data_IF_353162731563
#
_entry.id   IF_353162731563
#
_cell.length_a   1.000
_cell.length_b   1.000
_cell.length_c   1.000
_cell.angle_alpha   90.00
_cell.angle_beta   90.00
_cell.angle_gamma   90.00
#
_symmetry.space_group_name_H-M   'P 1'
#
loop_
_entity.id
_entity.type
_entity.pdbx_description
1 polymer ?
#
# COMPACT_ATOMS: atom_id res chain seq x y z
N UNK A 1 34.56 -3.28 16.31
CA UNK A 1 33.80 -3.47 17.15
C UNK A 1 32.43 -4.40 17.33
N UNK A 2 32.76 -5.70 17.96
CA UNK A 2 31.33 -6.79 17.39
C UNK A 2 29.98 -7.07 18.68
N UNK A 3 29.07 -6.88 18.02
CA UNK A 3 28.36 -6.53 19.15
C UNK A 3 27.30 -8.01 19.16
N UNK A 4 26.74 -8.44 20.38
CA UNK A 4 26.84 -9.76 20.68
C UNK A 4 25.04 -10.32 20.66
N UNK A 5 24.96 -11.25 20.07
CA UNK A 5 23.47 -11.66 19.65
C UNK A 5 23.32 -13.11 21.05
N UNK A 6 21.91 -12.38 21.72
CA UNK A 6 21.46 -13.18 22.54
C UNK A 6 20.43 -14.36 21.93
N UNK A 7 20.64 -16.05 21.97
CA UNK A 7 20.28 -16.92 21.05
C UNK A 7 19.22 -17.53 21.49
N UNK A 8 17.97 -17.69 21.12
CA UNK A 8 16.97 -19.23 21.59
C UNK A 8 15.88 -19.94 20.51
N UNK A 9 15.70 -20.63 21.35
CA UNK A 9 14.43 -21.49 20.63
C UNK A 9 13.41 -21.23 20.43
N UNK A 10 12.52 -20.70 19.80
CA UNK A 10 11.27 -20.68 19.85
C UNK A 10 10.55 -21.93 19.83
N UNK A 11 9.54 -21.64 21.06
CA UNK A 11 8.91 -22.68 21.28
C UNK A 11 7.07 -22.14 20.63
N UNK A 12 6.41 -23.16 20.66
CA UNK A 12 5.17 -22.49 19.67
C UNK A 12 4.04 -21.32 20.97
N UNK A 13 4.13 -20.76 20.56
CA UNK A 13 3.94 -19.31 21.75
C UNK A 13 3.45 -18.34 20.65
N UNK A 14 2.50 -17.59 20.63
CA UNK A 14 1.90 -16.77 19.67
C UNK A 14 2.22 -15.26 19.69
N UNK A 15 3.39 -14.68 20.33
CA UNK A 15 3.87 -13.78 21.35
C UNK A 15 4.86 -13.18 20.72
N UNK A 16 5.97 -13.64 19.45
CA UNK A 16 6.84 -13.46 19.15
C UNK A 16 6.91 -12.19 18.11
N UNK A 17 8.08 -12.19 17.88
CA UNK A 17 8.78 -10.91 16.62
C UNK A 17 7.37 -11.23 15.36
N UNK A 18 6.39 -12.06 15.31
CA UNK A 18 5.81 -12.90 14.65
C UNK A 18 5.40 -13.87 15.11
N UNK A 19 4.31 -15.08 14.21
CA UNK A 19 3.59 -16.09 14.26
C UNK A 19 3.93 -17.21 14.43
N UNK A 20 4.65 -18.09 14.53
CA UNK A 20 4.68 -19.68 14.45
C UNK A 20 3.27 -20.19 13.89
N UNK A 21 3.15 -20.46 12.66
CA UNK A 21 1.80 -20.82 12.31
C UNK A 21 1.68 -22.95 12.34
N UNK A 22 0.69 -23.02 12.28
CA UNK A 22 0.19 -24.13 12.74
C UNK A 22 -0.24 -24.95 10.73
N UNK A 23 0.15 -25.72 10.50
CA UNK A 23 0.22 -26.58 9.26
C UNK A 23 -1.37 -26.09 8.44
N UNK A 24 -2.05 -25.53 8.96
CA UNK A 24 -3.79 -25.26 8.02
C UNK A 24 -3.65 -23.81 8.37
N UNK A 25 -3.18 -22.84 8.92
CA UNK A 25 -3.28 -21.33 8.95
C UNK A 25 -2.44 -20.59 8.30
N UNK A 26 -1.90 -20.63 7.24
CA UNK A 26 -1.00 -20.38 5.85
C UNK A 26 -2.05 -19.65 5.28
N UNK A 27 -2.91 -20.32 4.58
CA UNK A 27 -4.41 -19.03 4.07
C UNK A 27 -4.97 -18.16 4.36
N UNK A 28 -4.98 -18.02 6.07
CA UNK A 28 -6.19 -17.72 6.34
C UNK A 28 -5.14 -15.96 7.08
N UNK A 29 -3.74 -16.36 7.18
CA UNK A 29 -2.78 -14.97 8.02
C UNK A 29 -2.34 -14.10 7.47
N UNK A 30 -2.03 -14.27 6.07
CA UNK A 30 -1.06 -13.25 5.03
C UNK A 30 -1.97 -12.13 4.51
N UNK A 31 -3.28 -11.93 5.10
CA UNK A 31 -4.03 -10.74 4.45
C UNK A 31 -4.43 -9.49 5.62
N UNK A 32 -3.27 -9.48 6.50
CA UNK A 32 -3.56 -7.90 7.28
C UNK A 32 -2.90 -7.17 6.30
N UNK A 33 -3.29 -5.66 6.64
CA UNK A 33 -3.06 -4.47 6.09
C UNK A 33 -1.79 -4.39 6.61
N UNK A 34 -1.43 -3.38 5.64
CA UNK A 34 0.30 -2.29 6.24
C UNK A 34 -0.80 -1.09 5.45
N UNK A 35 -0.83 -0.32 6.25
CA UNK A 35 -0.44 1.32 5.93
C UNK A 35 0.23 1.74 5.24
N UNK A 36 -0.24 2.17 3.92
CA UNK A 36 1.03 3.03 3.27
C UNK A 36 1.69 3.53 4.06
N UNK A 37 2.84 4.01 4.13
CA UNK A 37 4.13 5.07 4.78
C UNK A 37 3.32 6.54 4.71
N UNK A 38 2.92 7.42 5.53
CA UNK A 38 2.57 8.36 5.89
C UNK A 38 3.55 8.87 4.72
N UNK A 39 2.46 9.56 3.47
CA UNK A 39 3.07 10.64 2.47
C UNK A 39 2.71 11.64 2.68
N UNK A 40 3.66 12.51 2.63
CA UNK A 40 3.76 14.10 2.86
C UNK A 40 2.00 14.47 3.77
N UNK A 41 2.50 14.05 4.74
CA UNK A 41 1.52 13.92 6.04
C UNK A 41 0.35 13.20 6.39
N UNK A 42 0.32 12.65 4.71
CA UNK A 42 -1.39 12.24 4.82
C UNK A 42 -1.35 11.04 5.49
N UNK A 43 -2.26 10.50 6.41
CA UNK A 43 -2.45 8.93 6.66
C UNK A 43 -2.97 8.77 5.30
N UNK A 44 -2.85 7.24 4.91
CA UNK A 44 -3.05 6.64 3.80
C UNK A 44 -3.50 5.41 4.45
N UNK A 45 -4.34 4.78 3.72
CA UNK A 45 -4.79 3.41 4.53
C UNK A 45 -4.75 2.56 2.62
N UNK A 46 -4.06 1.58 3.17
CA UNK A 46 -4.37 0.41 1.99
C UNK A 46 -5.28 -0.76 2.66
N UNK A 47 -5.15 -1.29 1.41
CA UNK A 47 -6.34 -2.36 0.80
C UNK A 47 -6.25 -3.66 1.58
N UNK A 48 -7.20 -4.47 1.70
CA UNK A 48 -7.29 -6.03 2.23
C UNK A 48 -7.10 -6.91 1.22
N UNK A 49 -6.91 -6.49 0.42
CA UNK A 49 -6.73 -7.23 -1.27
C UNK A 49 -4.97 -7.55 -1.30
N UNK A 50 -4.68 -8.84 -2.22
CA UNK A 50 -3.80 -8.75 -2.22
C UNK A 50 -3.04 -10.18 -2.58
N UNK A 51 -2.65 -10.29 -4.11
CA UNK A 51 -1.92 -11.58 -4.72
C UNK A 51 -0.94 -11.86 -3.71
N UNK A 52 -0.84 -13.12 -3.38
CA UNK A 52 0.65 -13.89 -2.95
C UNK A 52 1.62 -14.14 -3.78
N UNK A 53 2.48 -13.87 -3.50
CA UNK A 53 3.55 -14.79 -4.50
C UNK A 53 4.97 -15.80 -3.68
N UNK A 54 5.12 -17.06 -3.91
CA UNK A 54 5.94 -17.61 -3.76
C UNK A 54 7.57 -17.35 -4.19
N UNK A 55 8.68 -17.46 -3.30
CA UNK A 55 9.51 -16.99 -3.72
C UNK A 55 10.91 -17.75 -2.98
N UNK A 56 12.14 -17.69 -3.27
CA UNK A 56 12.83 -18.95 -2.69
C UNK A 56 14.36 -18.38 -1.88
N UNK A 57 14.58 -18.46 -0.60
CA UNK A 57 15.75 -18.22 -0.13
C UNK A 57 16.83 -19.66 -0.25
N UNK A 58 17.89 -19.46 -0.95
CA UNK A 58 18.67 -20.35 -1.24
C UNK A 58 19.77 -20.41 -0.29
N UNK A 59 20.58 -21.05 0.44
CA UNK A 59 21.62 -21.04 1.57
C UNK A 59 22.60 -22.62 1.12
N UNK A 60 23.67 -21.72 0.84
CA UNK A 60 25.27 -22.65 0.31
C UNK A 60 25.85 -22.09 0.97
N UNK A 61 26.47 -23.14 1.23
CA UNK A 61 27.73 -23.34 2.47
C UNK A 61 29.33 -23.36 1.76
N UNK A 62 30.24 -23.04 1.73
CA UNK A 62 31.69 -23.35 0.73
C UNK A 62 32.74 -23.50 2.25
N UNK A 63 32.47 -24.60 2.67
CA UNK A 63 33.60 -24.76 3.62
C UNK A 63 33.20 -23.88 5.40
N UNK A 64 33.45 -22.73 5.33
CA UNK A 64 33.20 -22.30 6.44
C UNK A 64 32.24 -21.09 6.43
N UNK A 65 31.84 -20.56 5.32
CA UNK A 65 30.75 -19.74 4.67
C UNK A 65 29.54 -20.28 4.58
N UNK A 66 28.67 -19.39 4.58
CA UNK A 66 27.21 -19.53 3.94
C UNK A 66 26.87 -18.28 3.20
N UNK A 67 26.91 -18.62 1.98
CA UNK A 67 26.10 -17.39 0.99
C UNK A 67 24.63 -17.56 1.08
N UNK A 68 23.73 -16.20 0.75
CA UNK A 68 22.57 -16.77 0.89
C UNK A 68 21.98 -15.92 -0.60
N UNK A 69 20.87 -16.51 -0.92
CA UNK A 69 20.45 -15.80 -2.44
C UNK A 69 18.97 -15.36 -2.08
N UNK A 70 18.50 -13.96 -2.66
CA UNK A 70 17.19 -13.73 -2.22
C UNK A 70 16.62 -13.13 -3.38
N UNK A 71 15.69 -13.83 -4.39
CA UNK A 71 15.65 -13.41 -5.42
C UNK A 71 16.51 -12.69 -6.50
N UNK A 72 16.87 -11.48 -6.60
CA UNK A 72 17.81 -11.03 -7.81
C UNK A 72 19.09 -10.69 -6.43
N UNK A 73 18.63 -10.27 -5.33
CA UNK A 73 19.67 -10.12 -4.43
C UNK A 73 20.66 -11.37 -3.94
N UNK A 74 21.74 -11.37 -3.86
CA UNK A 74 22.76 -11.68 -3.54
C UNK A 74 23.93 -11.44 -2.19
N UNK A 75 23.64 -12.22 -1.27
CA UNK A 75 24.31 -12.15 0.07
C UNK A 75 25.52 -12.68 0.20
N UNK A 76 26.92 -12.92 -0.11
CA UNK A 76 28.04 -13.06 0.11
C UNK A 76 28.20 -13.08 1.23
N UNK A 77 28.89 -14.18 1.69
CA UNK A 77 28.99 -14.37 3.14
C UNK A 77 27.93 -14.12 4.51
N UNK A 78 26.87 -14.15 4.18
CA UNK A 78 25.87 -14.15 5.65
C UNK A 78 26.52 -14.74 6.40
N UNK A 79 26.85 -15.86 6.70
CA UNK A 79 27.39 -16.54 7.91
C UNK A 79 28.49 -16.90 7.80
N UNK A 80 29.57 -16.89 8.85
CA UNK A 80 30.76 -17.47 8.80
C UNK A 80 30.82 -18.37 10.21
N UNK A 81 30.96 -19.50 10.06
CA UNK A 81 31.67 -20.41 11.07
C UNK A 81 33.03 -19.98 11.45
N UNK A 82 33.19 -19.89 13.18
CA UNK A 82 34.16 -19.46 13.64
C UNK A 82 34.99 -21.45 14.58
N UNK A 83 34.81 -21.37 15.57
CA UNK A 83 35.27 -22.47 16.63
C UNK A 83 33.93 -22.23 17.80
N UNK A 84 33.60 -23.59 18.19
CA UNK A 84 32.90 -23.82 19.10
C UNK A 84 31.53 -23.13 19.43
N UNK A 85 30.71 -23.63 18.13
CA UNK A 85 29.59 -22.44 18.10
C UNK A 85 29.40 -21.34 17.97
N UNK A 86 29.70 -20.65 17.59
CA UNK A 86 30.86 -19.15 17.05
C UNK A 86 30.26 -19.04 16.12
N UNK A 87 29.39 -18.50 15.76
CA UNK A 87 29.37 -17.80 14.33
C UNK A 87 29.92 -16.09 14.03
N UNK A 88 30.26 -15.61 13.22
CA UNK A 88 30.11 -14.02 12.67
C UNK A 88 29.33 -14.04 11.06
N UNK A 89 28.28 -13.01 11.43
CA UNK A 89 27.11 -12.59 10.60
C UNK A 89 27.53 -11.45 10.15
N UNK A 90 27.65 -11.62 9.04
CA UNK A 90 27.45 -10.09 8.07
C UNK A 90 26.14 -9.65 8.26
N UNK A 91 26.07 -7.85 8.65
CA UNK A 91 25.01 -7.70 9.20
C UNK A 91 24.28 -7.19 8.37
N UNK A 92 23.64 -7.97 6.95
CA UNK A 92 22.69 -7.66 6.23
C UNK A 92 20.70 -8.19 6.73
N UNK A 93 20.25 -6.91 7.05
CA UNK A 93 18.67 -7.56 7.27
C UNK A 93 17.67 -6.94 5.84
N UNK A 94 16.68 -7.13 5.97
CA UNK A 94 15.64 -7.44 5.47
C UNK A 94 14.59 -6.04 6.38
N UNK A 95 13.68 -5.62 5.86
CA UNK A 95 12.18 -5.32 6.23
C UNK A 95 11.15 -5.53 5.38
N UNK A 96 10.35 -6.10 5.58
CA UNK A 96 8.87 -6.07 4.75
C UNK A 96 8.73 -4.45 4.45
N UNK A 97 8.41 -4.09 3.68
CA UNK A 97 7.53 -2.61 3.34
C UNK A 97 5.93 -2.71 3.28
N UNK A 98 5.60 -3.55 2.78
CA UNK A 98 4.22 -4.11 2.41
C UNK A 98 4.07 -5.55 2.41
N UNK A 99 2.93 -5.48 3.67
CA UNK A 99 2.15 -7.24 4.00
C UNK A 99 3.35 -7.52 4.95
N UNK A 100 2.77 -8.31 5.58
CA UNK A 100 3.74 -9.83 6.10
C UNK A 100 4.28 -10.75 5.48
N UNK A 101 5.01 -11.23 5.75
CA UNK A 101 6.11 -12.01 5.46
C UNK A 101 6.22 -13.46 6.14
N UNK A 102 5.97 -14.38 5.37
CA UNK A 102 6.13 -16.05 6.11
C UNK A 102 7.75 -16.65 5.59
N UNK A 103 7.91 -17.31 6.06
CA UNK A 103 9.30 -18.09 5.57
C UNK A 103 9.19 -19.67 6.12
N UNK A 104 8.89 -20.83 5.32
CA UNK A 104 8.54 -22.19 5.59
C UNK A 104 9.69 -23.05 5.04
N UNK A 105 10.16 -24.15 6.08
CA UNK A 105 11.11 -24.87 5.38
C UNK A 105 11.06 -25.92 6.42
N UNK A 106 11.47 -26.97 6.16
CA UNK A 106 11.66 -28.36 6.58
C UNK A 106 13.21 -28.56 7.47
N UNK A 107 14.25 -27.76 7.39
CA UNK A 107 14.98 -27.70 7.52
C UNK A 107 15.17 -26.56 8.82
N UNK A 108 16.28 -27.03 9.94
CA UNK A 108 16.16 -25.85 11.22
C UNK A 108 17.20 -24.57 10.51
N UNK A 109 16.34 -23.51 10.56
CA UNK A 109 16.96 -22.27 9.87
C UNK A 109 17.09 -21.04 11.21
N UNK A 110 18.46 -20.48 11.14
CA UNK A 110 18.70 -18.96 12.11
C UNK A 110 17.53 -17.41 11.44
N UNK A 111 16.97 -17.03 11.82
CA UNK A 111 17.15 -15.93 12.02
C UNK A 111 17.42 -14.36 12.82
N UNK A 112 17.87 -13.44 12.32
CA UNK A 112 18.16 -12.82 13.84
C UNK A 112 17.49 -11.78 13.44
N UNK A 113 16.63 -11.33 14.64
CA UNK A 113 16.08 -10.05 14.83
C UNK A 113 16.53 -8.51 15.39
N UNK A 114 16.22 -7.41 14.99
CA UNK A 114 16.61 -6.24 15.63
C UNK A 114 15.37 -5.65 16.48
N UNK A 115 15.90 -5.51 17.75
CA UNK A 115 14.96 -5.28 18.56
C UNK A 115 14.43 -3.61 18.59
N UNK A 116 15.91 -2.71 18.84
CA UNK A 116 15.41 -1.68 19.13
C UNK A 116 15.74 -0.39 17.89
N UNK A 117 15.08 0.49 17.72
CA UNK A 117 15.17 1.40 15.83
C UNK A 117 15.98 2.96 16.71
N UNK A 118 16.38 2.99 18.05
CA UNK A 118 16.90 4.08 18.37
C UNK A 118 18.07 3.12 19.32
N UNK A 119 18.20 2.25 19.89
CA UNK A 119 19.33 1.42 20.84
C UNK A 119 20.06 0.89 19.56
N UNK A 120 21.52 1.05 19.61
CA UNK A 120 22.49 0.87 18.64
C UNK A 120 22.98 -0.56 18.75
N UNK A 121 22.42 -1.85 19.82
CA UNK A 121 23.31 -3.31 19.93
C UNK A 121 22.39 -4.04 20.25
N UNK A 122 20.62 -3.54 20.29
CA UNK A 122 20.05 -4.84 20.72
C UNK A 122 19.37 -5.74 19.90
N UNK A 123 20.21 -7.06 19.54
CA UNK A 123 19.64 -8.08 19.13
C UNK A 123 19.60 -9.52 19.10
N UNK A 124 18.53 -10.07 18.70
CA UNK A 124 17.97 -11.72 19.44
C UNK A 124 17.85 -12.29 17.66
N UNK A 125 18.92 -14.01 18.04
CA UNK A 125 18.71 -14.91 17.11
C UNK A 125 17.68 -15.93 17.42
N UNK A 126 16.87 -16.25 16.34
CA UNK A 126 16.20 -17.66 16.52
C UNK A 126 16.52 -18.63 15.82
N UNK A 127 16.57 -19.63 16.51
CA UNK A 127 16.77 -21.25 15.48
C UNK A 127 15.19 -21.61 15.56
N UNK A 128 14.59 -21.67 14.15
CA UNK A 128 13.19 -21.91 14.01
C UNK A 128 13.26 -23.20 12.77
N UNK A 129 11.94 -24.01 13.24
CA UNK A 129 11.45 -25.26 11.88
C UNK A 129 9.98 -24.80 11.51
N UNK A 130 9.82 -25.46 10.66
CA UNK A 130 8.41 -25.26 9.92
C UNK A 130 8.38 -23.67 9.62
N UNK A 131 6.95 -23.03 9.47
CA UNK A 131 6.21 -21.79 9.35
C UNK A 131 6.74 -21.11 10.36
N UNK A 132 6.63 -19.95 9.75
CA UNK A 132 6.71 -18.76 10.55
C UNK A 132 6.57 -17.46 9.94
N UNK A 133 5.17 -16.99 10.37
CA UNK A 133 4.87 -15.26 10.05
C UNK A 133 5.69 -14.07 10.67
N UNK A 134 6.32 -13.56 10.03
CA UNK A 134 7.26 -12.01 10.36
C UNK A 134 6.30 -10.93 9.85
N UNK A 135 5.67 -10.29 11.26
CA UNK A 135 4.76 -8.87 10.83
C UNK A 135 5.73 -7.67 9.72
N UNK A 136 5.14 -7.22 8.94
CA UNK A 136 5.63 -6.17 8.25
C UNK A 136 6.29 -5.18 9.53
N UNK A 137 7.82 -4.62 8.72
CA UNK A 137 8.28 -3.67 9.74
C UNK A 137 9.60 -4.01 10.33
N UNK A 138 9.31 -4.94 10.95
CA UNK A 138 10.09 -5.72 11.13
C UNK A 138 11.26 -6.34 11.31
N UNK A 139 12.55 -5.49 11.30
CA UNK A 139 13.82 -5.68 10.93
C UNK A 139 14.60 -7.20 11.28
N UNK A 140 14.64 -7.75 10.36
CA UNK A 140 15.29 -9.10 10.40
C UNK A 140 16.19 -9.88 9.36
N UNK A 141 17.30 -10.53 9.79
CA UNK A 141 18.02 -10.79 8.36
C UNK A 141 17.66 -12.19 7.49
N UNK A 142 17.99 -12.35 6.38
CA UNK A 142 17.59 -13.54 5.64
C UNK A 142 17.38 -14.72 6.21
N UNK A 143 16.77 -16.11 6.16
CA UNK A 143 16.80 -16.79 7.12
C UNK A 143 17.96 -18.23 6.35
N UNK A 144 18.67 -18.00 7.41
CA UNK A 144 19.59 -19.17 7.47
C UNK A 144 19.70 -20.59 7.70
N UNK A 145 19.66 -21.45 6.64
CA UNK A 145 20.02 -23.13 6.86
C UNK A 145 21.37 -23.26 7.64
N UNK A 146 21.35 -23.83 9.22
CA UNK A 146 22.40 -23.66 9.56
C UNK A 146 23.30 -25.10 9.35
N UNK A 147 22.55 -26.01 9.08
CA UNK A 147 23.02 -27.36 8.71
C UNK A 147 23.12 -27.81 7.24
N UNK A 148 24.06 -27.21 6.38
CA UNK A 148 24.56 -27.92 5.06
C UNK A 148 23.47 -26.42 4.07
N UNK A 149 23.45 -27.31 3.02
CA UNK A 149 23.03 -26.39 1.85
C UNK A 149 20.89 -26.37 1.90
N UNK A 150 20.79 -25.62 1.91
CA UNK A 150 18.78 -25.76 1.78
C UNK A 150 18.59 -24.84 0.81
N UNK A 151 16.87 -24.60 1.32
CA UNK A 151 15.96 -23.79 0.71
C UNK A 151 14.91 -23.00 1.89
N UNK A 152 14.24 -21.80 2.07
CA UNK A 152 13.50 -21.50 3.12
C UNK A 152 12.72 -20.75 1.51
N UNK A 153 11.27 -21.28 2.02
CA UNK A 153 10.29 -20.57 1.13
C UNK A 153 9.61 -19.52 1.77
N UNK A 154 9.43 -18.62 0.77
CA UNK A 154 9.12 -17.32 0.79
C UNK A 154 8.09 -16.87 0.50
N UNK A 155 6.80 -16.83 1.25
CA UNK A 155 5.58 -16.45 0.93
C UNK A 155 5.03 -14.67 1.04
N UNK A 156 4.92 -13.77 0.38
CA UNK A 156 5.26 -12.98 0.47
C UNK A 156 4.05 -11.71 -0.69
N UNK A 157 3.63 -10.72 -0.11
CA UNK A 157 2.62 -9.96 -2.06
C UNK A 157 3.14 -9.70 -2.55
N UNK A 158 2.57 -9.95 -3.84
CA UNK A 158 3.45 -9.15 -5.32
C UNK A 158 4.26 -8.42 -5.39
N UNK A 159 3.57 -7.43 -4.36
CA UNK A 159 3.43 -5.79 -4.76
C UNK A 159 4.52 -5.79 -3.98
N UNK A 160 5.35 -6.72 -2.84
CA UNK A 160 6.17 -6.72 -1.72
C UNK A 160 7.26 -6.05 -1.89
N UNK A 161 7.77 -4.53 -1.62
CA UNK A 161 9.15 -3.98 -1.24
C UNK A 161 10.04 -4.28 0.15
N UNK A 162 11.12 -4.23 -0.17
CA UNK A 162 11.82 -4.82 0.98
C UNK A 162 12.99 -3.65 0.79
N UNK A 163 13.20 -2.90 2.18
CA UNK A 163 14.33 -1.97 3.09
C UNK A 163 15.55 -3.24 3.02
N UNK A 164 16.76 -2.74 2.85
CA UNK A 164 17.76 -3.53 2.99
C UNK A 164 18.54 -2.62 3.99
N UNK A 165 18.74 -3.08 5.18
CA UNK A 165 19.46 -2.37 6.36
C UNK A 165 20.77 -2.96 6.41
N UNK A 166 21.88 -2.66 5.87
CA UNK A 166 23.44 -3.03 6.26
C UNK A 166 24.05 -2.19 7.56
N UNK A 167 24.18 -3.19 8.63
CA UNK A 167 25.18 -2.48 9.87
C UNK A 167 26.42 -2.68 9.41
N UNK A 168 27.44 -1.30 9.92
CA UNK A 168 29.05 -1.14 9.63
C UNK A 168 29.10 -1.98 11.00
N UNK A 169 29.29 -3.34 11.54
CA UNK A 169 29.52 -4.15 12.07
C UNK A 169 28.68 -5.43 12.26
N UNK A 170 29.77 -6.57 12.40
CA UNK A 170 29.38 -7.91 12.33
C UNK A 170 29.34 -7.85 13.85
N UNK A 171 28.02 -9.42 13.97
CA UNK A 171 27.48 -9.98 15.24
C UNK A 171 28.03 -10.80 14.88
N UNK A 172 28.14 -11.00 16.56
CA UNK A 172 28.93 -12.82 17.01
C UNK A 172 27.85 -13.40 17.80
N UNK A 173 27.50 -14.56 17.07
CA UNK A 173 26.45 -15.14 17.62
C UNK A 173 27.17 -16.85 18.47
N UNK A 174 27.05 -16.78 19.38
CA UNK A 174 26.93 -18.58 20.00
C UNK A 174 25.79 -19.40 20.30
N UNK A 175 26.27 -20.79 19.28
CA UNK A 175 24.79 -21.30 19.51
C UNK A 175 25.41 -21.87 20.97
N UNK A 176 25.08 -21.51 22.14
CA UNK A 176 25.03 -22.52 23.22
C UNK A 176 24.06 -23.09 23.95
N UNK A 177 23.72 -23.22 24.88
CA UNK A 177 22.02 -23.64 25.93
C UNK A 177 21.89 -22.28 25.79
N UNK A 178 21.67 -21.35 25.74
CA UNK A 178 20.61 -19.95 26.32
C UNK A 178 19.59 -20.11 26.32
N UNK A 179 19.02 -20.60 27.39
CA UNK A 179 17.50 -19.75 27.69
C UNK A 179 17.24 -18.56 27.30
N UNK A 180 16.33 -18.27 27.31
CA UNK A 180 15.59 -16.82 27.40
C UNK A 180 14.46 -16.96 28.50
N UNK A 181 14.62 -15.96 29.42
CA UNK A 181 13.39 -15.40 29.84
C UNK A 181 12.22 -14.64 29.39
N UNK A 182 11.40 -15.59 29.68
CA UNK A 182 9.88 -15.39 29.40
C UNK A 182 9.98 -13.52 29.27
N UNK A 183 10.10 -12.71 30.14
CA UNK A 183 10.14 -11.36 29.79
C UNK A 183 10.50 -10.83 28.73
N UNK A 184 11.21 -11.47 27.73
CA UNK A 184 11.83 -10.89 26.81
C UNK A 184 10.82 -11.26 25.47
N UNK A 185 9.85 -11.52 25.50
CA UNK A 185 8.91 -12.00 24.45
C UNK A 185 8.09 -10.31 24.05
N UNK A 186 8.60 -9.59 23.40
CA UNK A 186 8.53 -7.69 23.25
C UNK A 186 7.60 -8.37 21.90
N UNK A 187 6.24 -8.26 22.50
CA UNK A 187 5.00 -7.68 21.03
C UNK A 187 5.27 -6.66 20.52
N UNK A 188 6.16 -6.32 19.34
CA UNK A 188 6.34 -4.92 18.62
C UNK A 188 4.77 -4.87 17.82
N UNK A 189 3.91 -4.43 18.94
CA UNK A 189 2.69 -3.99 18.17
C UNK A 189 2.99 -2.71 17.99
N UNK A 190 3.21 -2.89 16.37
CA UNK A 190 3.00 -1.10 16.27
C UNK A 190 1.84 -1.03 16.20
N UNK A 191 1.10 -0.33 17.28
CA UNK A 191 0.00 0.56 17.14
C UNK A 191 0.33 1.81 16.43
N UNK A 192 -0.71 1.48 15.11
CA UNK A 192 -0.97 3.10 15.00
C UNK A 192 -1.56 3.54 15.98
N UNK A 193 -1.07 4.08 17.05
CA UNK A 193 -1.34 4.82 18.01
C UNK A 193 -2.02 5.42 17.04
N UNK A 194 -3.62 5.67 17.51
CA UNK A 194 -4.64 6.93 16.99
C UNK A 194 -4.06 7.65 18.71
N UNK A 195 -2.99 8.36 18.24
CA UNK A 195 -2.85 9.80 19.40
C UNK A 195 -3.62 10.39 18.57
N UNK A 196 -4.95 9.99 19.29
CA UNK A 196 -6.00 10.61 19.29
C UNK A 196 -5.85 12.05 20.23
N UNK A 197 -4.50 12.57 20.29
CA UNK A 197 -4.20 13.87 20.72
C UNK A 197 -5.26 14.83 19.66
N UNK A 198 -6.40 15.13 20.19
CA UNK A 198 -6.88 16.46 20.23
C UNK A 198 -5.50 17.39 20.65
N UNK A 199 -4.81 17.74 19.76
CA UNK A 199 -3.93 19.15 19.90
C UNK A 199 -4.82 20.23 20.09
N UNK A 200 -5.38 20.86 20.98
CA UNK A 200 -6.01 22.12 20.92
C UNK A 200 -4.55 22.96 19.91
N UNK A 201 -4.73 23.27 18.65
CA UNK A 201 -3.47 23.56 17.90
C UNK A 201 -3.70 25.26 18.37
N UNK A 202 -3.58 25.80 19.06
CA UNK A 202 -3.96 27.38 18.83
C UNK A 202 -3.46 27.98 17.38
N UNK A 203 -4.63 28.43 17.27
CA UNK A 203 -4.79 29.20 16.05
C UNK A 203 -3.43 30.36 15.55
N UNK A 204 -2.62 29.86 14.74
CA UNK A 204 -2.29 31.08 13.69
C UNK A 204 -1.32 30.10 12.86
N UNK A 205 -2.05 30.69 11.61
CA UNK A 205 -1.17 30.99 10.32
C UNK A 205 -1.03 29.44 9.22
N UNK A 206 -1.58 29.30 8.69
CA UNK A 206 -1.92 29.62 6.95
C UNK A 206 -2.88 28.48 6.35
N UNK A 207 -3.89 28.79 6.62
CA UNK A 207 -5.05 28.43 5.71
C UNK A 207 -4.76 29.36 4.57
N UNK A 208 -4.20 29.14 3.68
CA UNK A 208 -4.34 29.49 2.10
C UNK A 208 -6.29 29.26 2.06
N UNK A 209 -6.84 30.27 2.51
CA UNK A 209 -8.15 30.34 1.86
C UNK A 209 -8.53 30.39 0.50
N UNK A 210 -8.00 29.39 -0.32
CA UNK A 210 -8.74 29.48 -2.16
C UNK A 210 -9.69 29.79 -1.97
N UNK A 211 -10.61 31.07 -1.86
CA UNK A 211 -11.96 31.02 -2.44
C UNK A 211 -11.59 30.40 -3.70
N UNK A 212 -12.97 29.58 -3.91
CA UNK A 212 -12.98 29.23 -5.55
C UNK A 212 -13.74 30.23 -6.26
N UNK A 213 -13.25 31.48 -5.95
CA UNK A 213 -13.17 32.56 -7.57
C UNK A 213 -12.28 32.46 -8.43
N UNK A 214 -12.48 31.60 -9.54
CA UNK A 214 -11.88 31.18 -10.34
C UNK A 214 -11.27 29.64 -11.39
N UNK A 215 -11.91 29.10 -10.49
CA UNK A 215 -11.95 27.57 -10.94
C UNK A 215 -12.98 27.37 -12.15
N UNK A 216 -12.23 26.76 -13.39
CA UNK A 216 -12.90 26.09 -14.34
C UNK A 216 -14.31 25.73 -14.33
N UNK A 217 -15.65 26.07 -14.29
CA UNK A 217 -16.80 25.12 -14.26
C UNK A 217 -17.01 24.12 -15.36
N UNK A 218 -16.53 24.66 -16.46
CA UNK A 218 -16.58 23.81 -17.93
C UNK A 218 -16.29 22.28 -17.68
N UNK A 219 -17.30 21.80 -18.17
CA UNK A 219 -17.28 20.35 -18.66
C UNK A 219 -16.62 20.51 -19.82
N UNK A 220 -15.53 19.75 -19.99
CA UNK A 220 -14.46 19.34 -21.73
C UNK A 220 -14.83 17.85 -21.83
N UNK A 221 -15.35 17.26 -22.86
CA UNK A 221 -15.77 16.35 -23.93
C UNK A 221 -14.13 16.29 -23.96
N UNK A 222 -13.88 15.05 -23.25
CA UNK A 222 -12.40 14.36 -23.91
C UNK A 222 -12.08 13.51 -24.75
N UNK A 223 -11.20 13.12 -25.98
CA UNK A 223 -10.67 12.62 -26.74
C UNK A 223 -8.96 11.60 -26.55
N UNK A 224 -8.39 11.22 -27.15
CA UNK A 224 -6.86 10.82 -27.03
C UNK A 224 -5.90 12.08 -27.24
N UNK A 225 -6.39 12.61 -27.64
CA UNK A 225 -5.55 14.23 -28.44
C UNK A 225 -5.73 15.31 -27.14
N UNK A 226 -6.62 14.53 -26.35
CA UNK A 226 -6.86 16.00 -24.69
C UNK A 226 -5.57 16.04 -23.96
N UNK A 227 -4.99 16.50 -23.80
CA UNK A 227 -3.47 16.82 -22.62
C UNK A 227 -4.13 17.19 -21.55
N UNK A 228 -4.45 16.28 -20.41
CA UNK A 228 -4.33 16.41 -18.54
C UNK A 228 -3.49 17.04 -18.60
N UNK A 229 -3.34 18.33 -17.56
CA UNK A 229 -2.41 18.98 -17.14
C UNK A 229 -1.71 18.01 -16.45
N UNK A 230 -0.71 17.11 -17.28
CA UNK A 230 0.51 16.40 -16.89
C UNK A 230 -0.31 15.54 -15.82
N UNK A 231 -1.61 15.49 -15.40
CA UNK A 231 -1.94 14.67 -14.61
C UNK A 231 -2.46 13.48 -15.07
N UNK A 232 -2.13 12.52 -16.44
CA UNK A 232 -2.63 11.62 -17.28
C UNK A 232 -3.27 11.89 -18.69
N UNK A 233 -3.72 10.35 -19.40
CA UNK A 233 -4.07 10.26 -20.21
C UNK A 233 -5.54 9.85 -20.47
N UNK A 234 -6.20 10.12 -22.01
CA UNK A 234 -7.34 9.53 -21.91
C UNK A 234 -7.06 8.61 -23.23
N UNK A 235 -7.49 7.58 -23.25
CA UNK A 235 -7.60 6.01 -23.62
C UNK A 235 -8.53 5.62 -24.32
N UNK A 236 -8.44 5.23 -25.43
CA UNK A 236 -9.19 4.85 -26.54
C UNK A 236 -9.26 2.99 -26.32
N UNK A 237 -10.53 2.82 -25.62
CA UNK A 237 -10.71 1.15 -25.50
C UNK A 237 -11.39 0.24 -26.94
N UNK A 238 -10.58 -0.37 -27.06
CA UNK A 238 -10.24 -1.14 -27.98
C UNK A 238 -10.89 -2.51 -27.58
N UNK A 239 -11.12 -3.39 -28.23
CA UNK A 239 -10.80 -5.36 -28.01
C UNK A 239 -9.27 -5.68 -27.52
N UNK A 240 -8.38 -4.97 -27.95
CA UNK A 240 -7.14 -5.33 -27.32
C UNK A 240 -6.35 -4.72 -26.10
N UNK A 241 -7.31 -3.44 -25.76
CA UNK A 241 -6.73 -2.93 -25.11
C UNK A 241 -6.66 -3.84 -23.37
N UNK A 242 -5.50 -4.12 -22.65
CA UNK A 242 -5.58 -4.09 -21.57
C UNK A 242 -4.77 -3.04 -20.48
N UNK A 243 -5.29 -3.10 -19.60
CA UNK A 243 -4.54 -1.83 -18.23
C UNK A 243 -3.38 -2.79 -17.79
N UNK A 244 -2.78 -2.00 -17.52
CA UNK A 244 -1.76 -2.40 -16.47
C UNK A 244 -1.25 -0.97 -15.69
N UNK A 245 -1.32 -1.00 -14.88
CA UNK A 245 -1.51 0.23 -13.58
C UNK A 245 0.14 0.06 -13.13
N UNK A 246 0.55 1.39 -13.31
CA UNK A 246 2.03 2.00 -12.78
C UNK A 246 2.40 2.06 -11.59
N UNK A 247 2.42 1.68 -10.78
CA UNK A 247 2.75 1.42 -9.30
C UNK A 247 3.79 2.03 -9.42
N UNK A 248 3.96 3.08 -7.69
CA UNK A 248 5.32 4.19 -7.40
C UNK A 248 6.21 3.16 -6.26
N UNK A 249 7.09 3.22 -6.77
CA UNK A 249 8.13 2.66 -6.00
C UNK A 249 8.34 2.82 -4.40
N UNK A 250 8.29 1.57 -3.55
CA UNK A 250 8.50 1.95 -2.54
C UNK A 250 9.50 3.07 -2.19
N UNK A 251 9.92 3.95 -1.39
CA UNK A 251 11.06 4.80 -1.37
C UNK A 251 12.35 4.07 -0.28
N UNK A 252 12.23 3.09 -0.06
CA UNK A 252 13.39 2.55 0.53
C UNK A 252 13.34 0.80 -0.26
N UNK A 253 12.58 0.44 -1.05
CA UNK A 253 12.64 -0.70 -2.02
C UNK A 253 13.78 -0.66 -2.96
N UNK A 254 14.55 -2.46 -2.51
CA UNK A 254 15.55 -2.52 -2.94
C UNK A 254 15.11 -3.44 -4.04
N UNK A 255 13.98 -4.11 -4.61
CA UNK A 255 13.46 -4.51 -5.43
C UNK A 255 12.92 -3.36 -6.52
N UNK A 256 12.43 -3.35 -7.72
CA UNK A 256 11.76 -3.00 -8.80
C UNK A 256 10.36 -3.51 -8.29
N UNK A 257 9.66 -2.23 -8.85
CA UNK A 257 8.08 -2.73 -8.45
C UNK A 257 7.44 -3.55 -9.23
N UNK A 258 6.77 -4.54 -8.78
CA UNK A 258 5.60 -5.34 -9.68
C UNK A 258 4.48 -5.23 -8.89
N UNK A 259 3.43 -4.44 -10.12
CA UNK A 259 1.71 -4.54 -9.34
C UNK A 259 1.76 -5.52 -9.71
N UNK A 260 0.85 -6.25 -8.76
CA UNK A 260 -0.45 -6.68 -9.60
C UNK A 260 -1.38 -5.96 -9.39
N UNK A 261 -2.37 -6.34 -10.46
CA UNK A 261 -3.63 -5.42 -10.99
C UNK A 261 -4.98 -5.90 -10.07
N UNK A 262 -5.55 -5.00 -9.71
CA UNK A 262 -6.71 -5.39 -8.67
C UNK A 262 -7.86 -4.14 -10.21
N UNK A 263 -8.69 -5.08 -10.43
CA UNK A 263 -9.99 -5.15 -11.10
C UNK A 263 -11.24 -4.78 -10.07
N UNK A 264 -12.12 -3.88 -10.50
CA UNK A 264 -12.99 -3.54 -9.27
C UNK A 264 -14.23 -2.77 -10.21
N UNK A 265 -15.65 -3.60 -9.87
CA UNK A 265 -16.69 -2.65 -11.13
C UNK A 265 -17.65 -2.21 -10.00
N UNK A 266 -18.53 -0.80 -10.08
CA UNK A 266 -19.19 -0.47 -9.21
C UNK A 266 -19.87 0.29 -9.68
N UNK A 267 -21.12 0.41 -9.56
CA UNK A 267 -22.44 1.18 -9.93
C UNK A 267 -22.34 2.93 -9.54
N UNK A 268 -22.49 3.43 -9.90
CA UNK A 268 -22.56 4.98 -9.46
C UNK A 268 -24.58 5.37 -9.85
N UNK A 269 -25.28 6.05 -9.06
CA UNK A 269 -26.78 5.80 -9.59
C UNK A 269 -27.08 7.27 -8.88
N UNK A 270 -28.17 8.58 -9.64
CA UNK A 270 -29.21 9.01 -9.31
C UNK A 270 -30.39 8.47 -8.50
N UNK A 271 -30.15 9.77 -7.12
CA UNK A 271 -31.50 9.05 -6.38
C UNK A 271 -31.81 10.34 -6.17
N UNK A 272 -33.14 10.96 -6.36
CA UNK A 272 -33.94 12.40 -5.81
C UNK A 272 -34.31 12.25 -4.25
N UNK A 273 -33.50 13.67 -3.94
CA UNK A 273 -33.65 13.74 -2.12
C UNK A 273 -35.05 14.26 -2.15
N UNK A 274 -35.55 13.70 -1.07
CA UNK A 274 -37.19 14.09 -0.92
C UNK A 274 -37.31 15.05 -0.27
N UNK A 275 -36.69 16.12 0.03
CA UNK A 275 -36.91 17.45 0.66
C UNK A 275 -36.96 18.59 -0.41
N UNK A 276 -35.57 18.43 -1.17
CA UNK A 276 -35.35 19.53 -2.63
C UNK A 276 -35.49 19.21 -3.60
N UNK A 277 -35.76 17.84 -3.60
CA UNK A 277 -35.97 17.05 -4.95
C UNK A 277 -34.44 17.83 -5.96
N UNK A 278 -33.21 17.56 -5.31
CA UNK A 278 -31.97 17.47 -6.21
C UNK A 278 -31.99 16.06 -6.09
N UNK A 279 -30.88 15.94 -7.22
CA UNK A 279 -30.45 14.31 -6.79
C UNK A 279 -29.10 13.91 -6.85
N UNK A 280 -28.98 13.04 -5.86
CA UNK A 280 -27.40 12.99 -5.19
C UNK A 280 -27.21 11.42 -5.75
N UNK A 281 -25.50 11.36 -5.98
CA UNK A 281 -25.39 9.64 -6.32
C UNK A 281 -25.39 8.87 -5.19
N UNK A 282 -25.64 7.82 -5.24
CA UNK A 282 -25.37 7.01 -4.43
C UNK A 282 -24.33 5.44 -5.27
N UNK A 283 -23.51 5.16 -4.45
CA UNK A 283 -22.65 4.34 -4.60
C UNK A 283 -22.82 2.94 -4.53
N UNK A 284 -22.86 1.73 -5.01
CA UNK A 284 -22.82 0.47 -4.84
C UNK A 284 -21.52 -0.18 -5.75
N UNK A 285 -20.95 -1.03 -4.39
CA UNK A 285 -19.67 -1.91 -5.11
C UNK A 285 -20.11 -3.06 -5.68
N UNK A 286 -19.65 -3.66 -7.00
CA UNK A 286 -20.17 -4.75 -7.32
C UNK A 286 -19.13 -6.17 -7.24
N UNK A 287 -17.67 -5.51 -7.40
CA UNK A 287 -16.73 -6.41 -7.24
C UNK A 287 -15.53 -6.33 -6.76
N UNK A 288 -14.19 -7.00 -6.20
CA UNK A 288 -12.82 -6.38 -5.86
C UNK A 288 -12.96 -6.05 -4.93
N UNK A 289 -12.15 -5.34 -3.86
CA UNK A 289 -12.81 -4.71 -2.79
C UNK A 289 -14.00 -3.86 -2.58
N UNK A 290 -14.49 -3.79 -3.09
CA UNK A 290 -15.45 -3.09 -3.04
C UNK A 290 -17.34 -4.26 -3.08
N UNK A 291 -16.78 -5.22 -3.39
CA UNK A 291 -18.23 -6.04 -3.44
C UNK A 291 -18.97 -6.15 -2.27
N UNK A 292 -20.40 -5.28 -2.40
CA UNK A 292 -21.15 -5.18 -1.20
C UNK A 292 -21.38 -3.80 -0.70
N UNK A 293 -20.50 -3.38 -0.54
CA UNK A 293 -19.76 -2.41 0.05
C UNK A 293 -21.70 -1.20 -0.73
N UNK A 294 -21.77 -0.11 0.16
CA UNK A 294 -23.01 1.20 -0.30
C UNK A 294 -22.37 2.48 0.39
N UNK A 295 -22.95 3.59 -0.12
CA UNK A 295 -22.53 4.77 0.23
C UNK A 295 -22.62 5.65 -0.57
N UNK A 296 -22.49 7.06 0.09
CA UNK A 296 -22.71 8.17 -0.63
C UNK A 296 -21.72 9.36 -0.98
N UNK A 297 -20.92 9.04 -2.21
CA UNK A 297 -19.80 9.72 -1.96
C UNK A 297 -19.87 11.54 -2.60
N UNK A 298 -20.90 12.13 -2.15
CA UNK A 298 -21.19 13.42 -1.42
C UNK A 298 -21.08 14.34 -2.92
N UNK A 299 -21.74 13.84 -3.88
CA UNK A 299 -22.03 14.27 -5.53
C UNK A 299 -23.76 14.60 -5.36
N UNK A 300 -23.99 15.73 -5.83
CA UNK A 300 -25.58 16.36 -5.77
C UNK A 300 -25.44 17.21 -7.46
N UNK A 301 -26.67 16.57 -7.92
CA UNK A 301 -27.13 17.63 -8.90
C UNK A 301 -28.25 18.56 -8.22
N UNK A 302 -27.70 20.29 -8.22
CA UNK A 302 -29.30 21.43 -7.84
C UNK A 302 -29.20 21.38 -9.18
N UNK A 303 -31.16 21.30 -8.87
CA UNK A 303 -31.77 21.49 -10.42
C UNK A 303 -31.75 22.94 -10.39
N UNK A 304 -31.89 23.84 -9.61
CA UNK A 304 -32.39 25.35 -9.41
C UNK A 304 -31.52 25.84 -10.13
N UNK A 305 -30.22 25.75 -9.85
CA UNK A 305 -28.98 26.44 -10.66
C UNK A 305 -28.21 25.71 -11.92
N UNK A 306 -29.07 24.11 -12.16
CA UNK A 306 -28.32 23.53 -13.34
C UNK A 306 -27.02 23.41 -12.78
N UNK A 307 -26.51 23.03 -12.00
CA UNK A 307 -24.96 22.67 -11.53
C UNK A 307 -24.80 21.50 -10.30
N UNK A 308 -23.44 20.94 -11.38
CA UNK A 308 -23.04 19.45 -10.45
C UNK A 308 -22.32 20.13 -9.20
N UNK A 309 -22.55 19.56 -7.97
CA UNK A 309 -21.24 19.87 -6.46
C UNK A 309 -21.08 18.69 -6.20
N UNK A 310 -19.75 18.47 -5.38
CA UNK A 310 -18.95 17.63 -5.07
C UNK A 310 -17.84 18.07 -3.90
N UNK A 311 -17.90 17.17 -3.12
CA UNK A 311 -16.62 17.64 -2.03
C UNK A 311 -15.56 16.37 -1.55
N UNK A 312 -15.59 15.47 -2.15
CA UNK A 312 -14.73 14.55 -2.00
C UNK A 312 -13.92 14.45 -3.27
N UNK A 313 -12.21 14.43 -2.89
CA UNK A 313 -10.93 14.09 -3.63
C UNK A 313 -10.23 13.04 -3.12
N UNK A 314 -10.23 12.12 -4.08
CA UNK A 314 -9.50 10.87 -3.90
C UNK A 314 -8.12 10.96 -4.57
N UNK A 315 -7.29 10.58 -4.44
CA UNK A 315 -5.79 9.94 -4.78
C UNK A 315 -5.21 9.09 -4.68
N UNK A 316 -4.40 8.08 -5.47
CA UNK A 316 -3.66 6.87 -5.15
C UNK A 316 -2.14 7.16 -5.25
N UNK A 317 -1.49 7.38 -4.18
CA UNK A 317 -0.21 7.18 -4.29
C UNK A 317 0.25 5.89 -4.67
N UNK A 318 -0.27 4.64 -4.32
CA UNK A 318 0.88 3.60 -4.63
C UNK A 318 0.64 3.50 -6.38
N UNK A 319 0.11 4.19 -6.99
CA UNK A 319 0.50 3.54 -8.18
C UNK A 319 -0.93 4.38 -9.20
N UNK A 320 -0.80 4.14 -10.81
CA UNK A 320 -1.57 4.89 -11.30
C UNK A 320 -3.48 4.20 -11.45
N UNK A 321 -3.95 5.46 -11.64
CA UNK A 321 -5.74 4.96 -11.55
C UNK A 321 -6.50 5.12 -12.67
N UNK A 322 -6.72 4.18 -13.29
CA UNK A 322 -7.66 4.41 -14.25
C UNK A 322 -8.78 3.28 -14.36
N UNK A 323 -10.10 4.44 -14.41
CA UNK A 323 -11.46 4.25 -14.97
C UNK A 323 -11.98 4.27 -16.42
N UNK A 324 -13.38 3.45 -16.50
CA UNK A 324 -13.81 3.45 -17.65
C UNK A 324 -15.14 3.39 -17.35
N UNK A 325 -16.39 3.73 -18.62
CA UNK A 325 -17.30 3.33 -18.19
C UNK A 325 -17.61 1.44 -19.29
N UNK A 326 -18.21 0.91 -18.72
CA UNK A 326 -18.56 -0.37 -18.96
C UNK A 326 -20.19 -0.38 -19.25
N UNK A 327 -20.85 0.76 -18.79
CA UNK A 327 -22.12 0.74 -19.56
C UNK A 327 -22.17 1.11 -21.20
N UNK A 328 -22.72 0.13 -21.88
CA UNK A 328 -23.24 1.07 -23.50
C UNK A 328 -24.02 2.17 -23.55
N UNK A 329 -22.82 2.93 -24.39
CA UNK A 329 -23.42 4.24 -24.70
C UNK A 329 -23.39 5.23 -23.66
N UNK A 330 -22.92 4.67 -22.16
CA UNK A 330 -22.90 5.94 -21.12
C UNK A 330 -21.56 6.51 -21.31
N UNK A 331 -20.66 7.60 -20.80
CA UNK A 331 -19.98 8.12 -20.22
C UNK A 331 -19.96 8.53 -18.90
N UNK A 332 -18.98 9.43 -18.26
CA UNK A 332 -18.62 9.76 -16.70
C UNK A 332 -18.17 11.19 -17.00
N UNK A 333 -19.35 11.58 -15.67
CA UNK A 333 -17.89 13.38 -15.66
C UNK A 333 -16.94 12.81 -14.32
N UNK A 334 -16.21 13.79 -14.15
CA UNK A 334 -15.46 13.41 -13.35
C UNK A 334 -14.48 14.89 -13.32
N UNK A 335 -14.19 15.28 -11.92
CA UNK A 335 -12.94 16.60 -12.30
C UNK A 335 -11.09 15.60 -11.42
N UNK A 336 -10.21 16.38 -12.46
CA UNK A 336 -8.89 15.89 -12.13
C UNK A 336 -8.17 16.95 -11.87
N UNK A 337 -7.62 16.94 -10.94
CA UNK A 337 -6.53 17.92 -9.86
C UNK A 337 -5.22 17.55 -9.92
N UNK A 338 -3.80 18.46 -10.87
CA UNK A 338 -2.40 17.88 -10.48
C UNK A 338 -2.51 18.27 -8.77
N UNK A 339 -1.50 17.58 -8.58
CA UNK A 339 -0.66 17.92 -7.12
C UNK A 339 0.20 18.66 -7.29
N UNK A 340 0.53 19.74 -6.37
CA UNK A 340 1.61 20.55 -5.72
C UNK A 340 2.77 19.50 -5.49
N UNK A 341 3.99 20.15 -5.27
CA UNK A 341 4.93 19.48 -4.80
C UNK A 341 5.29 18.87 -3.35
N UNK A 342 4.08 19.27 -2.62
CA UNK A 342 3.57 18.86 -1.24
C UNK A 342 2.35 18.22 -1.16
N UNK A 343 2.17 17.42 -2.35
CA UNK A 343 1.15 16.52 -2.83
C UNK A 343 -0.12 17.12 -2.17
N UNK A 344 -0.39 18.01 -1.95
CA UNK A 344 -2.25 18.92 -1.98
C UNK A 344 -2.36 18.79 -3.23
N UNK A 345 -4.01 19.45 -3.49
CA UNK A 345 -4.51 19.32 -4.82
C UNK A 345 -4.01 20.85 -5.08
N UNK A 346 -3.40 20.84 -6.15
CA UNK A 346 -3.38 22.29 -7.00
C UNK A 346 -4.78 22.73 -7.86
N UNK A 347 -5.34 23.77 -7.14
CA UNK A 347 -7.19 23.81 -7.78
C UNK A 347 -7.08 25.01 -8.43
N UNK A 348 -5.80 25.34 -8.87
CA UNK A 348 -5.27 26.62 -10.33
C UNK A 348 -5.37 26.25 -11.67
N UNK A 349 -5.51 24.56 -11.13
CA UNK A 349 -5.32 23.32 -12.59
C UNK A 349 -6.26 22.55 -12.66
N UNK A 350 -7.55 23.01 -11.91
CA UNK A 350 -8.61 22.09 -11.72
C UNK A 350 -9.34 21.49 -13.23
N UNK A 351 -9.24 20.00 -13.81
CA UNK A 351 -10.10 20.32 -15.19
C UNK A 351 -11.87 19.32 -14.89
N UNK A 352 -12.36 19.75 -15.28
CA UNK A 352 -13.70 19.39 -15.94
C UNK A 352 -13.70 18.02 -16.53
N UNK A 353 -14.36 16.95 -16.85
CA UNK A 353 -13.93 16.37 -17.50
C UNK A 353 -14.74 14.85 -18.15
N UNK A 354 -15.51 15.44 -19.12
CA UNK A 354 -16.84 14.12 -19.74
C UNK A 354 -15.97 13.01 -20.72
N UNK A 355 -15.80 11.89 -19.82
CA UNK A 355 -15.28 10.76 -20.60
C UNK A 355 -16.25 10.08 -21.47
N UNK A 356 -16.36 10.32 -22.78
CA UNK A 356 -17.66 9.18 -23.45
C UNK A 356 -17.22 8.08 -23.39
N UNK A 357 -17.91 7.37 -23.66
CA UNK A 357 -17.99 5.52 -23.84
C UNK A 357 -17.03 5.24 -24.87
N UNK A 358 -16.44 4.47 -24.70
CA UNK A 358 -15.47 3.79 -25.17
C UNK A 358 -13.95 4.36 -25.21
N UNK A 359 -14.01 5.34 -23.92
CA UNK A 359 -12.50 6.08 -23.77
C UNK A 359 -12.48 5.52 -22.32
N UNK A 360 -11.36 5.40 -21.47
CA UNK A 360 -11.11 5.59 -20.48
C UNK A 360 -9.95 6.77 -19.93
N UNK A 361 -9.98 6.77 -18.48
CA UNK A 361 -9.10 7.97 -18.09
C UNK A 361 -7.88 7.25 -17.06
N UNK A 362 -6.77 7.29 -17.61
CA UNK A 362 -5.54 7.08 -16.87
C UNK A 362 -5.30 7.93 -16.17
N UNK A 363 -4.79 8.17 -14.74
CA UNK A 363 -4.31 9.48 -14.08
C UNK A 363 -3.05 8.69 -13.32
N UNK A 364 -2.22 9.81 -13.30
CA UNK A 364 -0.70 9.18 -12.60
C UNK A 364 -0.58 9.27 -11.48
N UNK A 365 0.08 8.62 -10.77
CA UNK A 365 0.14 8.26 -9.13
C UNK A 365 0.29 10.12 -8.31
N UNK A 366 -0.68 10.38 -7.48
CA UNK A 366 -0.74 11.25 -6.47
C UNK A 366 -2.11 12.26 -6.89
N UNK A 367 -2.43 12.24 -8.61
CA UNK A 367 -3.00 13.19 -8.99
C UNK A 367 -4.35 12.96 -8.09
N UNK A 368 -5.45 14.17 -8.04
CA UNK A 368 -6.62 14.34 -7.16
C UNK A 368 -7.77 13.75 -8.50
N UNK A 369 -8.62 13.77 -8.13
CA UNK A 369 -9.78 13.26 -8.76
C UNK A 369 -11.25 13.24 -8.01
N UNK A 370 -11.96 13.73 -8.32
CA UNK A 370 -13.55 13.53 -7.82
C UNK A 370 -13.91 11.91 -8.07
N UNK A 371 -14.88 11.60 -6.56
CA UNK A 371 -15.62 9.97 -7.51
C UNK A 371 -15.89 10.37 -8.89
N UNK A 372 -15.70 9.75 -10.31
CA UNK A 372 -16.71 9.88 -11.55
C UNK A 372 -18.29 9.40 -11.35
N UNK A 373 -18.85 9.96 -11.96
CA UNK A 373 -20.75 10.35 -12.29
C UNK A 373 -21.11 10.48 -13.23
N UNK A 374 -22.43 9.64 -13.33
CA UNK A 374 -23.13 10.25 -14.79
C UNK A 374 -23.46 10.89 -14.68
N UNK A 375 -24.15 11.68 -16.01
CA UNK A 375 -24.65 13.09 -16.65
C UNK A 375 -26.09 12.86 -15.93
N UNK A 376 -26.99 13.76 -15.71
CA UNK A 376 -27.93 14.03 -14.59
C UNK A 376 -29.36 13.53 -15.57
N UNK A 377 -29.02 13.21 -16.82
CA UNK A 377 -30.16 12.47 -17.37
C UNK A 377 -29.65 10.77 -18.00
N UNK A 378 -28.43 10.36 -17.17
CA UNK A 378 -28.13 8.84 -16.91
C UNK A 378 -28.63 8.52 -15.61
N UNK A 379 -29.63 7.63 -15.63
CA UNK A 379 -29.75 7.32 -14.08
C UNK A 379 -29.06 6.23 -13.30
N UNK A 380 -28.11 6.00 -13.87
CA UNK A 380 -27.16 4.68 -13.81
C UNK A 380 -25.73 4.78 -14.59
N UNK A 381 -24.78 4.35 -14.17
CA UNK A 381 -23.65 3.96 -15.19
C UNK A 381 -22.83 2.70 -14.00
N UNK A 382 -22.21 1.75 -14.44
CA UNK A 382 -21.39 1.24 -13.85
C UNK A 382 -19.95 1.44 -14.48
N UNK A 383 -19.14 1.22 -13.63
CA UNK A 383 -17.83 1.65 -13.69
C UNK A 383 -16.84 0.61 -13.74
N UNK A 384 -15.58 0.43 -14.28
CA UNK A 384 -14.05 -0.54 -13.98
C UNK A 384 -13.40 0.24 -13.64
N UNK A 385 -12.74 -0.17 -11.97
CA UNK A 385 -11.70 0.76 -11.76
C UNK A 385 -10.33 -0.86 -12.09
N UNK A 386 -9.36 -0.07 -12.80
CA UNK A 386 -7.88 -1.00 -12.32
C UNK A 386 -6.79 -0.06 -11.93
N UNK A 387 -6.48 -0.98 -10.79
CA UNK A 387 -5.92 -0.05 -10.17
C UNK A 387 -4.38 -0.95 -9.41
N UNK A 388 -3.35 -0.99 -8.83
CA UNK A 388 -2.57 -1.94 -8.35
C UNK A 388 -3.03 -2.13 -6.63
N UNK A 389 -2.92 -3.61 -6.41
CA UNK A 389 -3.47 -4.39 -5.61
C UNK A 389 -3.74 -3.76 -3.98
N UNK A 390 -2.42 -3.28 -3.75
CA UNK A 390 -1.91 -2.59 -2.52
C UNK A 390 -3.56 -1.18 -2.15
N UNK A 391 -4.33 -1.03 -2.87
CA UNK A 391 -5.43 0.01 -2.95
C UNK A 391 -5.12 1.00 -1.99
N UNK A 392 -4.19 1.61 -2.01
CA UNK A 392 -3.77 2.44 -0.72
C UNK A 392 -4.38 3.98 -1.47
N UNK A 393 -5.11 4.29 -0.88
CA UNK A 393 -5.89 5.79 -1.07
C UNK A 393 -5.99 6.92 0.18
N UNK A 394 -5.92 8.27 -0.52
CA UNK A 394 -6.28 9.02 0.40
C UNK A 394 -6.96 9.92 -0.12
N UNK A 395 -8.09 9.98 0.93
CA UNK A 395 -9.67 10.72 0.81
C UNK A 395 -9.02 12.20 1.58
N UNK A 396 -9.77 13.21 1.00
CA UNK A 396 -10.07 14.31 1.62
C UNK A 396 -11.52 15.07 1.01
N UNK A 397 -12.20 15.80 2.45
CA UNK A 397 -13.01 16.24 2.46
C UNK A 397 -12.91 17.46 2.30
N UNK A 398 -13.54 18.28 1.02
CA UNK A 398 -13.05 19.65 0.56
C UNK A 398 -13.73 20.56 1.72
N UNK A 399 -15.22 19.75 2.08
CA UNK A 399 -16.16 20.80 2.73
C UNK A 399 -15.21 20.73 4.61
N UNK A 400 -14.73 19.73 4.85
CA UNK A 400 -13.61 19.96 5.93
C UNK A 400 -12.57 20.52 6.23
N UNK A 401 -12.28 20.72 4.87
CA UNK A 401 -10.45 21.51 4.27
C UNK A 401 -10.44 22.59 4.04
N UNK A 402 -11.62 22.94 3.68
CA UNK A 402 -11.92 24.59 2.48
C UNK A 402 -13.02 25.15 2.51
N UNK A 403 -14.42 24.30 3.97
CA UNK A 403 -15.59 24.55 3.52
C UNK A 403 -16.71 25.03 2.39
N UNK A 404 -15.95 24.46 1.21
CA UNK A 404 -16.60 24.41 0.03
C UNK A 404 -16.89 23.90 -0.52
N UNK A 405 -17.70 23.63 -1.34
CA UNK A 405 -18.18 22.57 -2.37
C UNK A 405 -17.76 23.01 -3.57
N UNK A 406 -17.02 21.90 -4.14
CA UNK A 406 -16.25 22.33 -6.02
C UNK A 406 -17.69 22.19 -6.83
N UNK A 407 -18.33 23.38 -7.88
CA UNK A 407 -18.89 23.96 -8.70
C UNK A 407 -18.58 23.20 -9.92
N UNK A 408 -19.45 22.69 -10.71
CA UNK A 408 -19.47 22.34 -11.71
C UNK A 408 -20.31 22.99 -12.74
N UNK A 409 -20.72 23.35 -14.22
CA UNK A 409 -22.07 23.58 -14.83
C UNK A 409 -22.10 22.56 -15.38
N UNK A 410 -23.48 22.10 -15.28
CA UNK A 410 -23.79 20.83 -16.10
C UNK A 410 -24.40 21.18 -17.26
#
# INVERSE_FOLDING_TARGET
>A
MASLVKLFKANVGPHFFGKILKDSEINSIITHKSCWPKYKEYHTEGGDSGSLTTSTIVTKWNNENAAGQFQSLEFPDIIKKCDNNKYLLNSVFLKPLDGDIVYSSKKNFLIIFKISQTGKNDFIGSVLNGEILIEQGIIHTPPVILEGNGEVNVIHRQTNGFSLIQLGTSLNINLGDSFVDNNLMLSLKQSCKQDSKKSDVNDTEKHNKISSKGTNKNISIVNEECSLYEAGSILLINEQFEEVPDAVKWENSVFPNKSAKLIQTFKMSWTTMPESGNLQIQFNGLTGSFAGAEGNPGVVYEKENNEYMYKLLLTRPDGSFFVRSITQDCGFIMSVVPPLPNGEPDFSKLQNIKVPFGYGVRLNPFVWHSVPFPEKDISSITLEEIICETNASVVINSLETLNEWIIIQA
#
